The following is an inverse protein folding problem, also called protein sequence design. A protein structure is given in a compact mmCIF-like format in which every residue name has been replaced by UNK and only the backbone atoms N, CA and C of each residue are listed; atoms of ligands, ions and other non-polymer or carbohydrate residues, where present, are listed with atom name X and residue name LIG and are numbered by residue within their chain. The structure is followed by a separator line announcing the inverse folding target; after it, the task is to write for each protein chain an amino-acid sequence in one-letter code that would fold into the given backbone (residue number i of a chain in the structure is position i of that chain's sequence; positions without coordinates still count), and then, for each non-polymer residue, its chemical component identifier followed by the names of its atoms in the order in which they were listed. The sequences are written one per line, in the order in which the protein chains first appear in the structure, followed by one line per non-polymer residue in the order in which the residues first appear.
data_IF_511855251133
#
_entry.id   IF_511855251133
#
_cell.length_a   1.000
_cell.length_b   1.000
_cell.length_c   1.000
_cell.angle_alpha   90.00
_cell.angle_beta   90.00
_cell.angle_gamma   90.00
#
_symmetry.space_group_name_H-M   'P 1'
#
loop_
_entity.id
_entity.type
_entity.pdbx_description
1 polymer ?
#
# COMPACT_ATOMS: atom_id res chain seq x y z
N UNK A 1 8.65 19.92 -2.16
CA UNK A 1 8.41 20.21 -0.39
C UNK A 1 6.87 20.41 -0.97
N UNK A 2 6.47 19.44 0.75
CA UNK A 2 4.90 19.69 0.90
C UNK A 2 4.67 20.21 2.66
N UNK A 3 3.92 21.28 2.63
CA UNK A 3 3.74 21.62 3.88
C UNK A 3 2.78 20.41 5.25
N UNK A 4 3.37 19.75 6.27
CA UNK A 4 3.06 19.25 7.03
C UNK A 4 1.65 19.11 7.27
N UNK A 5 1.12 20.16 7.24
CA UNK A 5 -1.36 21.02 7.59
C UNK A 5 -1.53 19.66 5.85
N UNK A 6 -0.84 19.89 4.93
CA UNK A 6 -1.41 18.74 4.03
C UNK A 6 -1.45 17.29 3.86
N UNK A 7 -0.03 16.90 4.12
CA UNK A 7 0.17 15.56 4.75
C UNK A 7 -0.94 15.11 5.92
N UNK A 8 -1.01 16.05 6.58
CA UNK A 8 -1.68 16.24 8.07
C UNK A 8 -3.15 15.35 7.84
N UNK A 9 -4.23 16.44 7.16
CA UNK A 9 -5.38 16.44 6.09
C UNK A 9 -5.44 14.86 5.04
N UNK A 10 -4.79 14.72 4.52
CA UNK A 10 -4.44 13.07 4.16
C UNK A 10 -4.25 12.27 4.87
N UNK A 11 -3.67 11.98 6.24
CA UNK A 11 -3.39 11.15 7.25
C UNK A 11 -4.65 11.23 7.42
N UNK A 12 -5.52 11.89 8.26
CA UNK A 12 -6.81 12.27 8.97
C UNK A 12 -7.65 11.45 7.97
N UNK A 13 -7.78 11.75 6.41
CA UNK A 13 -8.92 11.10 5.87
C UNK A 13 -8.41 10.03 5.34
N UNK A 14 -7.48 9.31 5.51
CA UNK A 14 -7.11 7.94 5.54
C UNK A 14 -7.44 7.37 7.12
N UNK A 15 -6.97 7.73 8.12
CA UNK A 15 -7.13 6.78 9.30
C UNK A 15 -8.29 7.56 10.05
N UNK A 16 -8.57 8.37 9.72
CA UNK A 16 -9.34 9.22 10.85
C UNK A 16 -8.94 10.21 12.26
N UNK A 17 -9.44 10.80 13.04
CA UNK A 17 -8.60 12.01 13.45
C UNK A 17 -8.58 11.15 15.17
N UNK A 18 -9.26 10.24 15.60
CA UNK A 18 -8.81 9.47 16.33
C UNK A 18 -7.43 8.70 16.50
N UNK A 19 -6.35 9.03 15.10
CA UNK A 19 -5.01 8.49 15.04
C UNK A 19 -4.38 9.84 15.18
N UNK A 20 -3.69 10.34 15.81
CA UNK A 20 -3.16 11.55 16.43
C UNK A 20 -1.70 11.30 15.31
N UNK A 21 -1.40 12.35 13.88
CA UNK A 21 -0.66 12.43 13.55
C UNK A 21 0.54 13.10 13.92
N UNK A 22 1.65 12.53 14.25
CA UNK A 22 2.93 12.98 14.35
C UNK A 22 3.96 13.13 12.84
N UNK A 23 4.24 14.72 12.57
CA UNK A 23 5.34 14.71 11.62
C UNK A 23 6.53 13.77 11.60
N UNK A 24 7.17 13.14 11.28
CA UNK A 24 8.48 12.18 10.89
C UNK A 24 9.17 11.93 9.77
N UNK A 25 10.21 11.91 9.61
CA UNK A 25 11.45 11.52 8.56
C UNK A 25 11.39 9.89 8.85
N UNK A 26 11.03 8.72 7.79
CA UNK A 26 11.23 7.62 7.73
C UNK A 26 12.75 7.13 6.78
N UNK A 27 13.08 6.29 7.82
CA UNK A 27 14.19 6.29 7.06
C UNK A 27 14.97 5.66 6.39
N UNK A 28 15.35 5.92 5.12
CA UNK A 28 15.48 5.29 3.72
C UNK A 28 14.67 5.68 2.77
N UNK A 29 13.52 6.96 3.21
CA UNK A 29 12.39 7.79 2.39
C UNK A 29 12.85 9.00 1.70
N UNK A 30 12.52 8.81 0.64
CA UNK A 30 12.91 10.37 -0.26
C UNK A 30 12.79 11.74 0.81
N UNK A 31 11.91 11.47 1.06
CA UNK A 31 10.84 12.65 2.13
C UNK A 31 11.28 12.63 3.78
N UNK A 32 12.26 13.89 3.96
CA UNK A 32 12.65 14.06 4.97
C UNK A 32 11.30 15.23 5.64
N UNK A 33 11.18 15.21 7.00
CA UNK A 33 10.29 16.29 8.03
C UNK A 33 11.64 17.27 8.47
N UNK A 34 11.36 18.38 8.19
CA UNK A 34 12.25 19.86 8.70
C UNK A 34 11.35 20.76 9.38
N UNK A 35 11.37 20.53 10.73
CA UNK A 35 10.80 21.14 11.88
C UNK A 35 10.69 22.95 11.47
N UNK A 36 12.10 23.11 11.74
CA UNK A 36 12.35 24.69 11.06
C UNK A 36 11.16 25.68 9.71
N UNK A 37 10.54 24.57 9.08
CA UNK A 37 9.56 25.25 8.08
C UNK A 37 8.44 24.36 8.42
N UNK A 38 8.23 23.69 8.88
CA UNK A 38 7.10 22.57 9.31
C UNK A 38 6.60 21.82 7.42
N UNK A 39 7.55 21.56 6.91
CA UNK A 39 7.38 20.61 5.98
C UNK A 39 8.07 19.37 5.46
N UNK A 40 7.94 18.85 4.72
CA UNK A 40 8.67 17.46 4.13
C UNK A 40 9.42 17.84 2.57
N UNK A 41 10.79 17.66 2.71
CA UNK A 41 11.60 18.44 1.33
C UNK A 41 12.14 16.58 0.87
N UNK A 42 12.61 17.20 -0.28
CA UNK A 42 13.19 15.41 -0.91
C UNK A 42 14.64 16.30 -1.59
N UNK A 43 15.39 16.07 -1.18
CA UNK A 43 16.69 16.15 -2.30
C UNK A 43 16.60 15.37 -3.46
N UNK A 44 16.12 14.59 -4.28
CA UNK A 44 15.82 14.21 -5.47
C UNK A 44 15.45 15.21 -6.02
N UNK A 45 16.01 15.61 -7.59
CA UNK A 45 15.37 16.41 -8.40
C UNK A 45 14.42 14.60 -8.66
N UNK A 46 12.59 15.41 -9.07
CA UNK A 46 12.10 13.72 -9.31
C UNK A 46 12.57 13.66 -11.07
N UNK A 47 13.79 13.02 -11.30
CA UNK A 47 14.02 12.80 -12.68
C UNK A 47 13.83 10.96 -12.71
N UNK A 48 14.09 10.22 -11.24
CA UNK A 48 14.14 9.07 -11.24
C UNK A 48 11.97 8.45 -10.82
N UNK A 49 11.63 9.02 -12.01
CA UNK A 49 10.47 8.07 -12.54
C UNK A 49 10.87 7.03 -13.47
N UNK A 50 10.67 6.43 -12.42
CA UNK A 50 11.57 4.66 -12.21
C UNK A 50 9.85 4.08 -12.73
N UNK A 51 10.55 4.15 -14.29
CA UNK A 51 8.82 3.30 -15.66
C UNK A 51 9.15 2.37 -15.55
N UNK A 52 9.42 1.62 -14.11
CA UNK A 52 9.55 0.12 -13.94
C UNK A 52 7.72 -0.72 -14.40
N UNK A 53 8.13 -1.60 -15.31
CA UNK A 53 6.98 -1.99 -15.93
C UNK A 53 6.23 -2.87 -14.80
N UNK A 54 6.93 -3.21 -13.63
CA UNK A 54 6.37 -3.58 -12.12
C UNK A 54 5.51 -2.42 -11.25
N UNK A 55 4.61 -3.21 -10.30
CA UNK A 55 4.30 -2.16 -9.47
C UNK A 55 3.85 -3.50 -8.25
N UNK A 56 4.52 -2.52 -7.28
CA UNK A 56 3.69 -3.50 -5.43
C UNK A 56 2.34 -2.98 -5.64
N UNK A 57 1.53 -3.90 -5.28
CA UNK A 57 0.64 -4.54 -5.27
C UNK A 57 -0.46 -5.35 -3.68
N UNK A 58 -1.14 -5.45 -3.63
CA UNK A 58 -1.95 -6.03 -2.97
C UNK A 58 -2.86 -7.07 -3.92
N UNK A 59 -2.53 -7.92 -3.38
CA UNK A 59 -3.86 -9.63 -3.75
C UNK A 59 -4.88 -9.39 -3.24
N UNK A 60 -6.04 -9.33 -3.48
CA UNK A 60 -7.13 -9.32 -2.29
C UNK A 60 -7.70 -10.72 -2.85
N UNK A 61 -7.63 -11.69 -1.53
CA UNK A 61 -8.09 -12.64 -1.61
C UNK A 61 -9.75 -12.62 -1.00
N UNK A 62 -10.04 -12.04 -0.36
CA UNK A 62 -11.57 -12.27 0.58
C UNK A 62 -12.09 -10.69 1.49
N UNK A 63 -13.28 -9.97 0.86
CA UNK A 63 -13.59 -9.29 1.39
C UNK A 63 -15.40 -9.76 2.22
N UNK A 64 -15.12 -9.27 3.79
CA UNK A 64 -16.31 -9.48 4.43
C UNK A 64 -16.40 -8.04 4.70
N UNK A 65 -17.98 -7.93 4.11
CA UNK A 65 -18.92 -6.65 4.73
C UNK A 65 -19.95 -6.71 5.84
N UNK A 66 -19.85 -6.31 6.86
CA UNK A 66 -20.80 -5.59 8.18
C UNK A 66 -21.01 -4.77 8.15
N UNK A 67 -21.81 -4.48 7.52
CA UNK A 67 -22.48 -2.76 8.15
C UNK A 67 -21.46 -1.75 6.93
N UNK A 68 -20.86 -0.66 7.94
CA UNK A 68 -19.77 -0.06 7.35
C UNK A 68 -18.68 -0.75 7.49
N UNK A 69 -18.48 -1.78 7.96
CA UNK A 69 -16.95 -2.69 8.11
C UNK A 69 -16.75 -3.29 7.46
N UNK A 70 -15.95 -3.15 6.76
CA UNK A 70 -15.38 -3.92 5.38
C UNK A 70 -13.78 -5.17 6.49
N UNK A 71 -13.44 -6.13 6.40
CA UNK A 71 -12.35 -6.72 6.41
C UNK A 71 -12.08 -7.49 4.94
N UNK A 72 -10.82 -6.81 5.17
CA UNK A 72 -10.03 -7.61 3.57
C UNK A 72 -8.93 -7.92 3.89
N UNK A 73 -9.20 -9.51 3.22
CA UNK A 73 -7.50 -10.76 3.36
C UNK A 73 -6.54 -10.19 1.86
N UNK A 74 -5.60 -10.00 2.27
CA UNK A 74 -5.07 -10.14 1.19
C UNK A 74 -2.85 -10.76 1.07
N UNK A 75 -2.55 -10.85 0.07
CA UNK A 75 -1.24 -10.93 0.21
C UNK A 75 -0.42 -10.27 -0.77
N UNK A 76 0.49 -9.49 -0.03
CA UNK A 76 1.92 -8.59 -1.32
C UNK A 76 2.49 -9.41 -2.24
N UNK A 77 1.83 -8.78 -3.48
CA UNK A 77 2.22 -8.58 -4.81
C UNK A 77 2.94 -8.11 -5.54
N UNK A 78 3.28 -8.83 -6.87
CA UNK A 78 4.03 -7.47 -7.89
C UNK A 78 3.26 -7.94 -9.25
N UNK A 79 2.69 -6.78 -9.73
CA UNK A 79 2.29 -6.33 -11.29
C UNK A 79 3.41 -5.94 -12.17
N UNK A 80 3.01 -6.61 -12.89
CA UNK A 80 3.91 -6.34 -13.96
C UNK A 80 3.70 -7.21 -15.54
N UNK A 81 4.87 -6.55 -16.98
CA UNK A 81 4.52 -7.22 -17.56
C UNK A 81 5.96 -8.24 -18.14
N UNK A 82 5.57 -9.44 -18.01
CA UNK A 82 6.40 -10.91 -18.64
C UNK A 82 7.25 -10.26 -19.81
N UNK A 83 8.50 -9.83 -20.00
CA UNK A 83 9.65 -9.65 -21.12
C UNK A 83 9.32 -10.50 -22.02
N UNK A 84 9.11 -12.07 -22.10
CA UNK A 84 9.40 -12.80 -22.86
C UNK A 84 7.99 -13.08 -23.71
N UNK A 85 6.63 -12.38 -23.05
CA UNK A 85 5.23 -12.77 -23.58
C UNK A 85 4.88 -11.40 -23.74
N UNK A 86 4.98 -10.65 -23.30
CA UNK A 86 4.58 -9.43 -23.68
C UNK A 86 3.05 -9.10 -22.34
N UNK A 87 2.72 -10.13 -21.93
CA UNK A 87 1.10 -10.04 -20.87
C UNK A 87 1.86 -9.91 -19.72
N UNK A 88 0.67 -8.56 -18.94
CA UNK A 88 0.54 -8.33 -17.86
C UNK A 88 0.38 -10.04 -16.79
N UNK A 89 1.07 -10.17 -15.34
CA UNK A 89 0.74 -11.38 -14.51
C UNK A 89 0.90 -10.64 -13.20
N UNK A 90 0.63 -11.40 -12.61
CA UNK A 90 0.48 -11.43 -10.95
C UNK A 90 1.86 -12.49 -10.46
N UNK A 91 3.06 -11.75 -9.71
CA UNK A 91 3.91 -12.28 -9.11
C UNK A 91 3.96 -11.75 -7.22
N UNK A 92 3.55 -13.22 -6.62
CA UNK A 92 3.93 -13.40 -5.00
C UNK A 92 5.40 -13.56 -4.71
N UNK A 93 5.46 -12.75 -3.82
CA UNK A 93 7.03 -12.01 -3.24
C UNK A 93 7.08 -13.75 -2.09
N UNK A 94 7.40 -14.21 -2.49
CA UNK A 94 8.51 -15.48 -1.44
C UNK A 94 9.79 -15.63 -1.53
N UNK A 95 10.32 -16.28 -0.94
CA UNK A 95 11.87 -16.58 -1.15
C UNK A 95 12.58 -15.96 -2.63
N UNK A 96 11.76 -16.18 -3.52
CA UNK A 96 11.70 -15.91 -4.92
C UNK A 96 10.61 -15.76 -5.52
N UNK A 97 10.43 -14.71 -6.55
CA UNK A 97 9.10 -14.26 -7.15
C UNK A 97 8.53 -15.11 -7.64
N UNK A 98 7.46 -15.43 -7.54
CA UNK A 98 6.94 -16.69 -8.65
C UNK A 98 5.67 -16.01 -9.26
N UNK A 99 5.53 -16.31 -10.09
CA UNK A 99 4.75 -16.03 -11.52
C UNK A 99 3.49 -16.56 -10.97
N UNK A 100 1.81 -16.14 -10.51
CA UNK A 100 1.10 -16.57 -10.41
C UNK A 100 -0.22 -17.15 -11.49
N UNK A 101 -0.45 -18.37 -11.29
CA UNK A 101 -0.91 -18.79 -12.65
C UNK A 101 -2.04 -19.90 -12.15
N UNK A 102 -3.41 -20.43 -12.81
CA UNK A 102 -4.29 -21.02 -12.95
C UNK A 102 -3.88 -22.31 -11.69
N UNK A 103 -2.62 -22.69 -12.49
CA UNK A 103 -2.31 -23.94 -11.53
C UNK A 103 -1.71 -23.86 -10.46
N UNK A 104 -0.95 -23.00 -9.81
CA UNK A 104 -0.44 -22.56 -8.92
C UNK A 104 -0.68 -22.05 -7.80
N UNK A 105 -2.06 -21.35 -7.72
CA UNK A 105 -2.56 -20.29 -7.22
C UNK A 105 -2.58 -20.47 -5.70
N UNK A 106 -3.12 -21.51 -5.87
CA UNK A 106 -3.80 -22.13 -4.63
C UNK A 106 -3.05 -22.63 -3.26
N UNK A 107 -1.92 -22.84 -4.14
CA UNK A 107 -0.45 -22.82 -3.40
C UNK A 107 0.34 -21.82 -2.91
N UNK A 108 0.01 -21.65 -3.87
CA UNK A 108 1.09 -20.08 -3.44
C UNK A 108 0.58 -19.16 -2.69
N UNK A 109 -1.05 -18.91 -2.41
CA UNK A 109 -1.91 -18.16 -1.27
C UNK A 109 -1.81 -18.62 0.13
N UNK A 110 -1.11 -19.53 0.36
CA UNK A 110 -0.85 -20.29 1.49
C UNK A 110 0.41 -19.21 2.57
N UNK A 111 1.04 -18.49 1.80
CA UNK A 111 2.08 -17.65 2.66
C UNK A 111 1.40 -17.09 3.49
N UNK A 112 1.83 -15.66 4.34
CA UNK A 112 1.61 -14.68 5.18
C UNK A 112 0.65 -13.84 4.04
N UNK A 113 -0.45 -13.72 4.84
CA UNK A 113 -1.52 -12.92 5.19
C UNK A 113 -1.39 -11.27 5.53
N UNK A 114 -2.11 -10.79 4.84
CA UNK A 114 -2.59 -9.61 5.61
C UNK A 114 -3.82 -8.68 5.66
N UNK A 115 -4.27 -8.41 6.83
CA UNK A 115 -5.42 -8.80 7.02
C UNK A 115 -5.95 -7.13 7.70
N UNK A 116 -6.09 -6.11 6.43
CA UNK A 116 -6.89 -4.68 6.93
C UNK A 116 -8.44 -5.23 7.08
N UNK A 117 -8.82 -4.09 8.28
CA UNK A 117 -10.57 -3.43 8.64
C UNK A 117 -10.16 -2.36 7.94
N UNK A 118 -11.35 -1.77 7.35
CA UNK A 118 -12.16 -0.87 7.41
C UNK A 118 -13.12 -0.17 7.45
N UNK A 119 -13.18 1.14 7.20
CA UNK A 119 -14.85 1.86 7.74
C UNK A 119 -15.50 2.40 6.63
N UNK A 120 -16.47 2.50 6.59
CA UNK A 120 -16.40 3.59 4.97
C UNK A 120 -17.37 4.54 6.04
N UNK A 121 -16.69 6.17 6.13
CA UNK A 121 -16.74 6.86 6.24
C UNK A 121 -17.83 8.19 5.16
N UNK A 122 -17.96 7.66 3.93
CA UNK A 122 -18.52 8.48 2.97
C UNK A 122 -18.47 8.20 1.67
N UNK A 123 -19.09 8.29 0.67
CA UNK A 123 -18.96 7.58 -0.69
C UNK A 123 -17.64 7.64 -1.17
N UNK A 124 -17.12 6.63 -1.53
CA UNK A 124 -15.90 6.21 -2.34
C UNK A 124 -14.50 6.83 -0.79
N UNK A 125 -15.17 6.92 0.54
CA UNK A 125 -14.41 7.11 1.50
C UNK A 125 -14.32 5.82 2.50
N UNK A 126 -13.21 5.33 2.29
CA UNK A 126 -13.33 4.42 3.35
C UNK A 126 -11.65 4.50 4.22
N UNK A 127 -11.93 4.60 5.51
CA UNK A 127 -10.49 4.52 6.68
C UNK A 127 -10.04 3.37 6.95
N UNK A 128 -8.70 3.54 6.78
CA UNK A 128 -8.02 1.93 7.60
C UNK A 128 -8.26 2.10 9.59
N UNK A 129 -8.93 1.57 9.59
CA UNK A 129 -9.08 0.79 11.09
C UNK A 129 -7.79 0.20 11.84
N UNK A 130 -7.74 -1.02 11.68
CA UNK A 130 -6.35 -2.08 11.69
C UNK A 130 -5.73 -2.80 10.65
N UNK A 131 -4.88 -3.31 11.06
CA UNK A 131 -4.11 -3.99 10.07
C UNK A 131 -3.43 -5.23 11.14
N UNK A 132 -2.97 -6.42 10.39
CA UNK A 132 -2.50 -7.11 10.89
C UNK A 132 -1.88 -8.23 10.02
N UNK A 133 -0.61 -8.81 9.86
CA UNK A 133 -0.02 -10.13 9.52
C UNK A 133 0.21 -11.70 10.24
N UNK A 134 -0.32 -12.20 9.59
CA UNK A 134 -0.35 -14.00 9.71
C UNK A 134 0.45 -14.73 8.95
#
# INVERSE_FOLDING_TARGET
MRYSEDVKKTFEWLYGEAVKYEPQSIENFRWRYVEEIDAFVTDSEATDINLGIWSISMQILNIEKDGDIYKVEAVPCRVGIDAVDGKSYTWLYKESTVKVTEENKDELLKGTHYFYTFEKAGENHYMLRSFRFE
#
